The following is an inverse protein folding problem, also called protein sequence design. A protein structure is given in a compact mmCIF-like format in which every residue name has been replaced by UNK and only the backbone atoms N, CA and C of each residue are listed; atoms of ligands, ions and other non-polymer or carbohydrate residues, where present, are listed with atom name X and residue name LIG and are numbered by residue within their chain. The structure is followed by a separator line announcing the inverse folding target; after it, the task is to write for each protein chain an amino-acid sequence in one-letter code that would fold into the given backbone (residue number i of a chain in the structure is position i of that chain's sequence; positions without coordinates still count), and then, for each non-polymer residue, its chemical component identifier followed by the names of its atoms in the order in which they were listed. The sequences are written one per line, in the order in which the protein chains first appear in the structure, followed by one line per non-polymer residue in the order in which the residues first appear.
data_IF_416630208054
#
_entry.id   IF_416630208054
#
_cell.length_a   1.000
_cell.length_b   1.000
_cell.length_c   1.000
_cell.angle_alpha   90.00
_cell.angle_beta   90.00
_cell.angle_gamma   90.00
#
_symmetry.space_group_name_H-M   'P 1'
#
loop_
_entity.id
_entity.type
_entity.pdbx_description
1 polymer ?
#
# COMPACT_ATOMS: atom_id res chain seq x y z
N UNK A 1 -41.71 29.68 46.10
CA UNK A 1 -40.55 28.83 45.46
C UNK A 1 -39.82 29.62 44.46
N UNK A 2 -38.88 30.22 44.85
CA UNK A 2 -38.17 30.70 43.23
C UNK A 2 -37.47 29.26 42.45
N UNK A 3 -37.57 28.83 41.28
CA UNK A 3 -37.09 28.13 40.60
C UNK A 3 -35.83 28.87 39.84
N UNK A 4 -34.22 28.02 40.55
CA UNK A 4 -33.52 28.91 39.91
C UNK A 4 -33.10 28.62 38.52
N UNK A 5 -33.07 29.05 37.77
CA UNK A 5 -33.17 29.48 36.32
C UNK A 5 -31.72 29.00 35.58
N UNK A 6 -31.40 28.25 35.50
CA UNK A 6 -29.60 27.80 36.01
C UNK A 6 -29.08 28.62 33.99
N UNK A 7 -28.82 29.43 34.41
CA UNK A 7 -27.82 30.23 33.44
C UNK A 7 -27.20 28.90 32.70
N UNK A 8 -27.91 28.84 31.15
CA UNK A 8 -27.43 27.67 30.86
C UNK A 8 -25.94 28.25 29.76
N UNK A 9 -25.32 28.47 30.64
CA UNK A 9 -23.65 29.32 30.49
C UNK A 9 -22.62 27.18 30.52
N UNK A 10 -22.55 27.30 29.44
CA UNK A 10 -21.74 26.16 29.97
C UNK A 10 -20.54 26.04 31.34
N UNK A 11 -20.88 25.79 31.94
CA UNK A 11 -20.38 25.81 33.40
C UNK A 11 -18.77 24.80 32.39
N UNK A 12 -17.36 25.16 32.95
CA UNK A 12 -16.20 24.24 32.73
C UNK A 12 -16.67 23.35 33.98
N UNK A 13 -16.13 22.22 32.95
CA UNK A 13 -16.47 20.82 33.30
C UNK A 13 -15.18 20.45 34.69
N UNK A 14 -15.06 20.15 35.27
CA UNK A 14 -13.75 19.98 36.45
C UNK A 14 -13.19 18.56 35.48
N UNK A 15 -11.89 18.80 35.47
CA UNK A 15 -10.78 17.52 35.12
C UNK A 15 -11.50 15.92 35.52
N UNK A 16 -11.29 15.94 37.30
CA UNK A 16 -12.05 14.70 37.71
C UNK A 16 -13.83 14.70 37.83
N UNK A 17 -14.35 15.33 37.13
CA UNK A 17 -15.33 15.05 36.88
C UNK A 17 -16.28 13.36 36.35
N UNK A 18 -17.04 13.26 36.33
CA UNK A 18 -17.64 11.89 35.77
C UNK A 18 -17.88 12.20 34.24
N UNK A 19 -18.13 13.82 34.06
CA UNK A 19 -18.76 14.06 32.64
C UNK A 19 -17.50 14.06 32.14
N UNK A 20 -16.51 14.71 32.04
CA UNK A 20 -15.03 14.44 32.02
C UNK A 20 -14.23 13.38 31.44
N UNK A 21 -14.53 12.40 32.88
CA UNK A 21 -13.83 11.22 32.28
C UNK A 21 -14.66 10.48 31.09
N UNK A 22 -16.63 11.00 31.01
CA UNK A 22 -17.05 10.78 29.70
C UNK A 22 -16.83 10.95 28.14
N UNK A 23 -16.22 12.11 28.22
CA UNK A 23 -15.85 13.10 27.37
C UNK A 23 -14.68 12.60 26.87
N UNK A 24 -13.53 12.01 27.64
CA UNK A 24 -12.46 11.13 27.23
C UNK A 24 -12.31 10.59 27.20
N UNK A 25 -12.99 9.39 27.44
CA UNK A 25 -13.54 7.53 26.73
C UNK A 25 -13.74 7.96 25.17
N UNK A 26 -15.11 9.34 25.38
CA UNK A 26 -15.39 9.95 23.77
C UNK A 26 -14.11 9.70 22.65
N UNK A 27 -13.74 10.38 23.07
CA UNK A 27 -12.38 11.20 22.72
C UNK A 27 -11.43 10.27 22.14
N UNK A 28 -11.14 9.14 22.91
CA UNK A 28 -10.09 7.87 23.02
C UNK A 28 -10.64 7.19 21.90
N UNK A 29 -12.21 7.01 22.20
CA UNK A 29 -12.65 5.94 21.00
C UNK A 29 -12.36 6.39 19.37
N UNK A 30 -13.02 8.11 19.35
CA UNK A 30 -12.76 8.50 18.21
C UNK A 30 -11.29 7.99 17.65
N UNK A 31 -10.65 8.58 18.36
CA UNK A 31 -9.10 8.87 18.30
C UNK A 31 -8.55 7.34 17.59
N UNK A 32 -8.99 6.30 18.39
CA UNK A 32 -8.78 4.68 17.77
C UNK A 32 -9.59 4.17 16.82
N UNK A 33 -10.69 4.71 16.36
CA UNK A 33 -11.63 4.49 15.06
C UNK A 33 -10.72 5.68 13.98
N UNK A 34 -10.32 6.74 14.29
CA UNK A 34 -9.38 7.52 12.91
C UNK A 34 -8.06 7.03 12.81
N UNK A 35 -7.38 6.62 13.66
CA UNK A 35 -6.15 5.94 13.92
C UNK A 35 -6.70 4.47 12.47
N UNK A 36 -7.31 3.51 13.06
CA UNK A 36 -7.94 2.49 12.37
C UNK A 36 -7.96 3.12 10.85
N UNK A 37 -8.53 3.69 10.73
CA UNK A 37 -9.13 3.91 9.25
C UNK A 37 -7.88 4.52 8.43
N UNK A 38 -6.97 5.78 9.19
CA UNK A 38 -5.71 5.51 8.60
C UNK A 38 -5.08 4.19 8.05
N UNK A 39 -4.70 3.75 8.77
CA UNK A 39 -4.06 1.79 8.94
C UNK A 39 -4.59 1.74 7.65
N UNK A 40 -6.39 1.11 7.64
CA UNK A 40 -6.93 0.84 6.80
C UNK A 40 -6.04 1.23 5.40
N UNK A 41 -6.43 2.27 5.44
CA UNK A 41 -6.61 3.59 3.63
C UNK A 41 -4.90 3.53 3.32
N UNK A 42 -4.12 3.85 4.62
CA UNK A 42 -2.44 3.25 3.72
C UNK A 42 -2.75 1.83 3.28
N UNK A 43 -3.03 0.55 4.01
CA UNK A 43 -2.88 -0.13 3.79
C UNK A 43 -3.35 -0.48 2.03
N UNK A 44 -4.56 -0.16 1.96
CA UNK A 44 -5.40 -0.09 0.27
C UNK A 44 -4.30 1.02 -0.36
N UNK A 45 -3.85 1.72 -0.14
CA UNK A 45 -2.78 2.71 -0.75
C UNK A 45 -1.46 1.96 -1.22
N UNK A 46 -1.31 1.09 -0.30
CA UNK A 46 0.46 0.18 -0.74
C UNK A 46 -0.54 -1.17 -2.10
N UNK A 47 -1.51 -1.47 -1.77
CA UNK A 47 -1.97 -2.47 -2.84
C UNK A 47 -2.42 -1.93 -3.91
N UNK A 48 -3.27 -0.67 -3.89
CA UNK A 48 -3.09 0.26 -5.14
C UNK A 48 -2.36 0.22 -6.09
N UNK A 49 -0.91 0.90 -5.23
CA UNK A 49 0.45 1.05 -5.49
C UNK A 49 0.56 0.28 -6.79
N UNK A 50 0.93 -0.99 -5.86
CA UNK A 50 1.51 -2.13 -6.42
C UNK A 50 0.48 -2.50 -7.87
N UNK A 51 -0.99 -2.96 -7.86
CA UNK A 51 -1.79 -3.16 -8.64
C UNK A 51 -1.33 -1.99 -9.73
N UNK A 52 -1.48 -0.66 -9.84
CA UNK A 52 -1.22 0.31 -10.26
C UNK A 52 0.00 0.15 -11.28
N UNK A 53 1.20 -0.14 -10.62
CA UNK A 53 2.41 -0.81 -11.14
C UNK A 53 2.04 -1.72 -12.49
N UNK A 54 1.64 -2.77 -11.86
CA UNK A 54 1.22 -3.60 -12.45
C UNK A 54 0.93 -3.09 -14.42
N UNK A 55 -0.46 -2.74 -14.41
CA UNK A 55 -1.27 -2.39 -15.12
C UNK A 55 -0.30 -0.80 -16.17
N UNK A 56 0.56 -0.07 -15.47
CA UNK A 56 1.30 0.33 -16.54
C UNK A 56 2.24 0.43 -17.26
N UNK A 57 2.71 -1.32 -16.30
CA UNK A 57 4.17 -1.92 -17.24
C UNK A 57 3.44 -3.15 -18.33
N UNK A 58 2.04 -3.64 -18.02
CA UNK A 58 1.81 -4.35 -18.98
C UNK A 58 1.56 -3.28 -20.36
N UNK A 59 0.86 -1.82 -20.17
CA UNK A 59 0.51 -1.53 -21.40
C UNK A 59 1.75 -1.36 -22.68
N UNK A 60 3.12 -1.69 -21.77
CA UNK A 60 4.43 -1.95 -22.78
C UNK A 60 4.54 -3.05 -23.49
N UNK A 61 3.54 -4.23 -22.96
CA UNK A 61 3.87 -5.55 -23.34
C UNK A 61 2.83 -5.86 -24.41
N UNK A 62 2.35 -4.80 -24.94
CA UNK A 62 0.72 -5.32 -25.63
C UNK A 62 -0.13 -7.07 -25.73
N UNK A 63 -0.41 -6.86 -24.58
CA UNK A 63 -1.00 -8.28 -24.93
C UNK A 63 -2.52 -7.89 -25.54
N UNK A 64 -2.79 -8.55 -26.68
CA UNK A 64 -4.06 -8.68 -27.30
C UNK A 64 -4.98 -9.97 -26.80
N UNK A 65 -4.30 -10.32 -25.85
CA UNK A 65 -4.80 -11.43 -25.25
C UNK A 65 -4.21 -11.89 -23.67
N UNK A 66 -4.72 -12.68 -22.80
CA UNK A 66 -4.46 -13.22 -21.32
C UNK A 66 -2.70 -13.37 -21.42
N UNK A 67 -1.72 -13.29 -20.58
CA UNK A 67 -0.63 -13.17 -20.43
C UNK A 67 -0.18 -14.59 -20.62
N UNK A 68 1.47 -14.85 -21.15
CA UNK A 68 2.17 -15.93 -20.56
C UNK A 68 2.15 -16.24 -19.39
N UNK A 69 2.78 -17.42 -19.00
CA UNK A 69 3.52 -18.15 -17.51
C UNK A 69 4.91 -16.91 -17.88
N UNK A 70 5.34 -17.18 -18.97
CA UNK A 70 7.05 -16.75 -18.99
C UNK A 70 6.77 -15.17 -18.99
N UNK A 71 5.81 -14.84 -19.36
CA UNK A 71 5.69 -13.34 -19.71
C UNK A 71 5.54 -12.73 -18.35
N UNK A 72 4.57 -12.92 -17.83
CA UNK A 72 4.36 -13.01 -16.03
C UNK A 72 5.26 -12.91 -14.86
N UNK A 73 6.21 -14.33 -15.40
CA UNK A 73 7.35 -14.41 -14.80
C UNK A 73 8.65 -13.10 -15.02
N UNK A 74 8.91 -12.37 -16.47
CA UNK A 74 9.59 -11.77 -16.70
C UNK A 74 8.99 -9.77 -16.19
N UNK A 75 7.56 -9.72 -16.45
CA UNK A 75 6.64 -8.60 -15.41
C UNK A 75 7.02 -8.85 -13.83
N UNK A 76 6.90 -9.97 -13.23
CA UNK A 76 7.39 -9.75 -11.42
C UNK A 76 8.92 -9.39 -12.05
N UNK A 77 9.91 -9.93 -12.46
CA UNK A 77 11.74 -9.58 -12.49
C UNK A 77 11.60 -7.63 -12.83
N UNK A 78 10.82 -7.58 -14.09
CA UNK A 78 11.07 -6.08 -13.75
C UNK A 78 10.15 -5.35 -12.48
N UNK A 79 9.55 -5.61 -11.57
CA UNK A 79 8.63 -5.22 -10.46
C UNK A 79 9.71 -5.47 -9.47
N UNK A 80 10.79 -6.26 -9.41
CA UNK A 80 11.56 -6.26 -8.67
C UNK A 80 12.70 -4.81 -8.54
N UNK A 81 12.91 -4.84 -10.03
CA UNK A 81 13.72 -3.08 -10.57
C UNK A 81 13.02 -1.93 -10.51
N UNK A 82 11.63 -2.33 -9.47
CA UNK A 82 11.06 -0.88 -9.95
C UNK A 82 11.53 0.34 -8.74
N UNK A 83 12.84 0.27 -8.17
CA UNK A 83 13.56 1.12 -7.56
C UNK A 83 14.78 1.32 -8.13
N UNK A 84 14.95 0.72 -9.01
CA UNK A 84 16.51 0.68 -9.66
C UNK A 84 16.82 2.19 -9.78
N UNK A 85 15.97 3.34 -10.51
CA UNK A 85 16.27 4.53 -10.90
C UNK A 85 16.79 5.46 -9.89
N UNK A 86 15.81 4.97 -8.57
CA UNK A 86 16.09 5.52 -6.73
C UNK A 86 17.68 5.23 -6.66
N UNK A 87 17.62 4.09 -6.83
CA UNK A 87 19.18 3.41 -6.26
C UNK A 87 20.43 3.88 -6.96
N UNK A 88 20.00 3.92 -8.55
CA UNK A 88 21.12 4.66 -9.24
C UNK A 88 21.45 5.90 -8.64
N UNK A 89 20.47 6.92 -8.52
CA UNK A 89 20.58 8.19 -8.32
C UNK A 89 21.41 8.56 -7.15
N UNK A 90 20.84 7.98 -5.77
CA UNK A 90 21.62 7.90 -4.29
C UNK A 90 22.85 7.35 -4.95
N UNK A 91 23.26 6.22 -6.32
CA UNK A 91 24.60 6.14 -5.70
C UNK A 91 25.63 7.01 -6.62
N UNK A 92 24.97 7.71 -7.78
CA UNK A 92 25.38 8.75 -8.28
C UNK A 92 25.46 10.46 -7.45
N UNK A 93 25.05 9.97 -6.31
CA UNK A 93 25.18 11.21 -5.41
C UNK A 93 26.54 11.08 -4.15
N UNK A 94 26.62 9.94 -3.90
CA UNK A 94 27.61 9.20 -3.25
C UNK A 94 29.05 9.18 -3.75
N UNK A 95 28.91 8.98 -5.63
CA UNK A 95 30.33 9.05 -6.70
C UNK A 95 30.11 10.47 -6.43
N UNK A 96 30.02 11.59 -6.07
CA UNK A 96 30.16 12.74 -6.10
C UNK A 96 30.86 13.25 -5.08
N UNK A 97 29.91 13.24 -4.08
CA UNK A 97 29.78 13.78 -2.34
C UNK A 97 30.65 12.78 -1.70
N UNK A 98 30.85 11.72 -1.78
CA UNK A 98 30.92 10.75 -1.01
C UNK A 98 30.60 10.28 -0.25
N UNK A 99 30.16 9.37 1.07
CA UNK A 99 29.12 8.89 1.99
C UNK A 99 28.68 9.84 2.52
N UNK A 100 27.08 9.77 2.17
CA UNK A 100 26.19 10.03 2.74
C UNK A 100 25.16 9.85 2.84
N UNK A 101 24.39 10.13 4.73
CA UNK A 101 23.52 9.45 5.44
C UNK A 101 22.29 9.56 4.85
N UNK A 102 21.82 10.68 3.98
CA UNK A 102 20.07 11.16 4.15
C UNK A 102 19.75 10.37 3.66
N UNK A 103 20.06 9.35 2.74
CA UNK A 103 19.38 8.71 2.36
C UNK A 103 18.92 7.01 2.66
N UNK A 104 20.00 6.82 3.61
CA UNK A 104 20.38 5.47 4.35
C UNK A 104 19.43 4.90 4.74
N UNK A 105 18.21 5.43 5.60
CA UNK A 105 16.96 4.76 6.22
C UNK A 105 15.49 4.75 5.19
N UNK A 106 16.22 5.52 3.94
CA UNK A 106 15.12 4.75 2.75
C UNK A 106 15.46 3.72 1.49
N UNK A 107 16.76 3.88 1.73
CA UNK A 107 17.83 2.65 0.72
C UNK A 107 17.51 1.33 1.62
N UNK A 108 17.71 1.52 3.09
CA UNK A 108 17.44 0.49 3.86
C UNK A 108 15.70 -0.20 3.90
N UNK A 109 14.94 0.84 3.94
CA UNK A 109 13.70 0.27 3.80
C UNK A 109 13.66 -0.60 2.56
N UNK A 110 14.11 0.32 1.04
CA UNK A 110 13.97 -0.31 -0.15
C UNK A 110 14.48 -1.80 -0.33
N UNK A 111 15.60 -1.93 0.44
CA UNK A 111 16.62 -3.54 0.95
C UNK A 111 15.89 -4.20 1.53
N UNK A 112 15.19 -4.04 2.44
CA UNK A 112 14.30 -4.73 3.18
C UNK A 112 12.83 -5.26 2.31
N UNK A 113 12.50 -4.20 1.35
CA UNK A 113 11.20 -4.89 1.12
C UNK A 113 11.80 -5.73 -0.16
N UNK A 114 12.72 -5.55 -1.08
CA UNK A 114 13.16 -6.26 -1.87
C UNK A 114 13.42 -7.71 -1.53
N UNK A 115 14.43 -7.79 -0.28
CA UNK A 115 14.72 -8.41 -0.11
C UNK A 115 13.13 -9.56 0.52
N UNK A 116 12.63 -9.72 1.14
CA UNK A 116 11.50 -9.43 1.20
C UNK A 116 10.64 -10.67 0.43
N UNK A 117 10.55 -9.33 -0.73
CA UNK A 117 9.47 -9.95 -1.85
C UNK A 117 9.84 -11.15 -2.68
N UNK A 118 11.46 -10.89 -2.89
CA UNK A 118 12.60 -11.92 -3.39
C UNK A 118 12.47 -13.10 -3.02
N UNK A 119 12.41 -12.84 -1.70
CA UNK A 119 12.49 -14.38 -0.74
C UNK A 119 11.28 -15.00 -1.19
N UNK A 120 10.39 -14.12 -0.63
CA UNK A 120 8.91 -14.61 -1.27
C UNK A 120 8.53 -15.51 -1.99
N UNK A 121 8.90 -14.59 -3.41
CA UNK A 121 8.66 -15.15 -4.99
C UNK A 121 9.93 -16.30 -5.01
N UNK A 122 10.72 -16.99 -4.40
CA UNK A 122 11.54 -17.98 -4.48
C UNK A 122 11.37 -19.08 -3.62
N UNK A 123 10.75 -18.75 -3.06
CA UNK A 123 10.05 -20.01 -1.62
C UNK A 123 8.57 -20.31 -1.99
N UNK A 124 7.76 -19.53 -1.00
CA UNK A 124 6.28 -19.42 -1.26
C UNK A 124 5.27 -19.19 -2.24
N UNK A 125 5.93 -18.32 -2.99
CA UNK A 125 5.48 -17.12 -3.86
C UNK A 125 4.97 -15.89 -3.76
N UNK A 126 4.71 -14.99 -4.77
CA UNK A 126 4.84 -13.91 -4.38
C UNK A 126 3.16 -13.70 -4.71
N UNK A 127 2.05 -12.69 -3.75
CA UNK A 127 0.80 -12.39 -4.41
C UNK A 127 0.80 -11.09 -5.32
N UNK A 128 0.34 -11.98 -6.67
CA UNK A 128 0.33 -10.64 -7.84
C UNK A 128 -1.19 -10.88 -8.67
N UNK A 129 -1.53 -9.96 -9.19
CA UNK A 129 -2.69 -10.05 -10.10
C UNK A 129 -2.93 -11.33 -10.94
N UNK A 130 -4.24 -11.80 -11.15
CA UNK A 130 -4.05 -13.18 -11.51
C UNK A 130 -3.95 -12.44 -13.21
N UNK A 131 -2.87 -12.83 -14.00
CA UNK A 131 -2.92 -11.96 -15.55
C UNK A 131 -2.89 -13.17 -16.54
N UNK A 132 -3.19 -14.44 -16.16
CA UNK A 132 -3.03 -15.67 -16.52
C UNK A 132 -4.65 -16.00 -17.62
N UNK A 133 -5.55 -15.70 -16.12
CA UNK A 133 -6.74 -15.78 -16.77
C UNK A 133 -7.62 -15.25 -17.82
N UNK A 134 -8.50 -15.62 -18.54
CA UNK A 134 -8.79 -14.70 -19.71
C UNK A 134 -9.87 -13.65 -18.81
N UNK A 135 -10.46 -14.04 -17.74
CA UNK A 135 -11.47 -13.43 -17.54
C UNK A 135 -10.61 -12.17 -16.64
N UNK A 136 -10.06 -12.34 -15.41
CA UNK A 136 -9.76 -11.46 -14.84
C UNK A 136 -8.56 -10.38 -15.18
N UNK A 137 -8.04 -11.10 -16.13
CA UNK A 137 -7.44 -10.16 -17.12
C UNK A 137 -7.88 -9.13 -18.05
N UNK A 138 -9.46 -9.23 -18.52
CA UNK A 138 -10.15 -8.64 -18.75
C UNK A 138 -10.43 -7.73 -18.05
N UNK A 139 -11.21 -7.79 -16.69
CA UNK A 139 -10.95 -7.20 -15.95
C UNK A 139 -10.33 -6.27 -15.00
N UNK A 140 -9.18 -6.95 -15.21
CA UNK A 140 -8.02 -5.86 -14.77
C UNK A 140 -7.58 -4.61 -15.58
N UNK A 141 -8.13 -5.12 -17.10
CA UNK A 141 -7.80 -4.20 -18.31
C UNK A 141 -9.10 -3.04 -18.25
N UNK A 142 -9.70 -3.28 -17.81
CA UNK A 142 -11.12 -2.14 -17.69
C UNK A 142 -10.66 -1.42 -16.63
N UNK A 143 -10.06 -1.74 -15.71
CA UNK A 143 -9.79 -0.74 -14.32
C UNK A 143 -8.59 0.33 -14.94
N UNK A 144 -8.89 1.84 -14.45
CA UNK A 144 -8.40 2.71 -14.67
C UNK A 144 -6.90 2.75 -14.12
N UNK A 145 -6.73 1.86 -13.07
CA UNK A 145 -5.50 1.99 -12.62
C UNK A 145 -5.17 3.04 -11.06
N UNK A 146 -6.47 3.92 -10.97
CA UNK A 146 -6.91 4.71 -10.06
C UNK A 146 -7.77 4.52 -8.89
N UNK A 147 -8.67 3.23 -9.06
CA UNK A 147 -9.98 3.25 -8.40
C UNK A 147 -9.80 2.54 -7.36
N UNK A 148 -9.94 2.72 -6.09
CA UNK A 148 -10.06 1.94 -4.53
C UNK A 148 -10.87 0.95 -4.77
N UNK A 149 -12.02 1.41 -5.29
CA UNK A 149 -13.38 0.57 -5.29
C UNK A 149 -13.31 -0.57 -6.06
N UNK A 150 -12.69 -1.23 -7.17
CA UNK A 150 -12.04 -2.20 -7.89
C UNK A 150 -11.34 -2.73 -7.17
N UNK A 151 -10.21 -2.48 -6.40
CA UNK A 151 -9.29 -3.75 -5.57
C UNK A 151 -10.38 -4.76 -4.94
N UNK A 152 -11.27 -5.25 -4.60
CA UNK A 152 -12.17 -6.48 -4.70
C UNK A 152 -12.59 -6.80 -5.72
N UNK A 153 -12.68 -6.57 -6.58
CA UNK A 153 -13.10 -6.58 -8.17
C UNK A 153 -11.83 -7.83 -8.80
N UNK A 154 -10.23 -7.19 -8.24
CA UNK A 154 -9.63 -7.58 -9.04
C UNK A 154 -9.21 -8.96 -8.04
N UNK A 155 -8.98 -10.43 -9.12
CA UNK A 155 -8.21 -11.65 -8.26
C UNK A 155 -6.54 -11.63 -8.45
N UNK A 156 -6.54 -11.77 -6.93
CA UNK A 156 -5.30 -11.78 -6.53
C UNK A 156 -4.76 -13.39 -6.65
N UNK A 157 -3.61 -13.54 -7.16
CA UNK A 157 -2.82 -15.23 -6.84
C UNK A 157 -1.41 -15.01 -6.51
N UNK A 158 -1.31 -16.24 -6.06
CA UNK A 158 0.04 -16.53 -5.53
C UNK A 158 1.16 -17.14 -6.52
N UNK A 159 2.03 -16.25 -6.74
CA UNK A 159 2.96 -17.22 -7.67
C UNK A 159 4.08 -17.21 -7.49
N UNK A 160 5.02 -18.60 -7.45
CA UNK A 160 6.09 -18.76 -7.44
C UNK A 160 7.27 -18.68 -8.43
N UNK A 161 8.12 -18.57 -8.60
CA UNK A 161 9.57 -19.01 -9.69
C UNK A 161 9.17 -19.89 -10.67
N UNK A 162 9.03 -21.28 -9.61
CA UNK A 162 8.98 -22.52 -10.53
C UNK A 162 7.94 -22.58 -10.86
N UNK A 163 6.71 -21.63 -10.82
CA UNK A 163 5.72 -21.89 -11.94
C UNK A 163 5.45 -20.95 -12.92
N UNK A 164 6.17 -19.90 -12.62
CA UNK A 164 6.21 -18.96 -13.97
C UNK A 164 7.26 -18.67 -14.68
N UNK A 165 7.93 -19.93 -15.07
CA UNK A 165 9.66 -20.24 -15.65
C UNK A 165 9.32 -21.16 -16.70
#
# INVERSE_FOLDING_TARGET
KKRRIQARTSRPVHPNSRKAQQMARKKIHKDKVTARKKDLALKLKTKLQKLAWFRENLADVVPTGPLTPSDLGALIEKYFQRFSSEIEHVNNIQQIRGNVTQFSGRLDAIKMTLDKEIGDYTSCGIEVPDLLSPESFKSFMEWDGQDVSYLPKVTMRVFSKAMVQ
#
